data_IF_220315932367
#
_entry.id   IF_220315932367
#
_cell.length_a   1.000
_cell.length_b   1.000
_cell.length_c   1.000
_cell.angle_alpha   90.00
_cell.angle_beta   90.00
_cell.angle_gamma   90.00
#
_symmetry.space_group_name_H-M   'P 1'
#
loop_
_entity.id
_entity.type
_entity.pdbx_description
1 polymer ?
#
# COMPACT_ATOMS: atom_id res chain seq x y z
N UNK A 1 9.33 7.80 16.09
CA UNK A 1 8.44 8.72 14.89
C UNK A 1 7.37 7.92 14.67
N UNK A 2 6.26 8.30 15.73
CA UNK A 2 5.00 7.86 15.62
C UNK A 2 4.39 9.22 14.69
N UNK A 3 4.25 9.26 13.72
CA UNK A 3 3.05 10.04 12.76
C UNK A 3 1.93 9.95 13.17
N UNK A 4 0.81 11.04 13.12
CA UNK A 4 -0.39 10.75 13.01
C UNK A 4 -1.03 10.20 11.95
N UNK A 5 -1.94 8.88 11.98
CA UNK A 5 -2.36 7.97 10.99
C UNK A 5 -4.07 8.13 11.35
N UNK A 6 -3.86 8.92 9.41
CA UNK A 6 -5.11 8.78 9.67
C UNK A 6 -5.57 7.44 8.57
N UNK A 7 -7.24 7.12 9.42
CA UNK A 7 -7.37 5.92 8.53
C UNK A 7 -8.92 6.62 7.94
N UNK A 8 -9.59 6.11 6.86
CA UNK A 8 -10.68 6.61 6.25
C UNK A 8 -11.20 4.83 5.90
N UNK A 9 -12.63 4.79 6.83
CA UNK A 9 -13.45 3.80 6.70
C UNK A 9 -14.50 3.89 6.32
N UNK A 10 -15.08 3.00 4.98
CA UNK A 10 -16.16 3.02 4.36
C UNK A 10 -17.54 1.98 5.31
N UNK A 11 -18.34 3.45 5.79
CA UNK A 11 -19.49 2.88 6.72
C UNK A 11 -19.74 2.11 6.22
N UNK A 12 -20.55 1.74 4.76
CA UNK A 12 -21.02 0.24 4.39
C UNK A 12 -21.19 -0.87 4.54
N UNK A 13 -19.61 -1.16 4.70
CA UNK A 13 -18.55 -2.65 5.44
C UNK A 13 -18.20 -2.87 6.28
N UNK A 14 -18.92 -2.03 7.36
CA UNK A 14 -18.41 -2.13 8.60
C UNK A 14 -19.65 -1.57 9.73
N UNK A 15 -20.64 -2.29 9.38
CA UNK A 15 -21.95 -1.67 10.62
C UNK A 15 -22.03 -2.29 11.56
N UNK A 16 -21.17 -3.60 12.40
CA UNK A 16 -21.53 -3.87 13.65
C UNK A 16 -20.10 -2.80 14.26
N UNK A 17 -19.38 -2.62 13.87
CA UNK A 17 -18.27 -1.40 14.49
C UNK A 17 -18.85 -0.06 14.62
N UNK A 18 -19.41 0.39 13.72
CA UNK A 18 -20.23 1.81 14.25
C UNK A 18 -21.50 1.47 14.71
N UNK A 19 -22.29 0.39 14.79
CA UNK A 19 -23.26 0.23 16.32
C UNK A 19 -22.56 0.64 17.39
N UNK A 20 -21.43 -0.53 17.84
CA UNK A 20 -20.51 -0.64 18.59
C UNK A 20 -19.80 0.68 18.98
N UNK A 21 -19.94 1.79 18.18
CA UNK A 21 -19.51 2.97 18.61
C UNK A 21 -20.48 4.34 19.15
N UNK A 22 -21.65 3.55 18.69
CA UNK A 22 -22.79 4.82 18.36
C UNK A 22 -22.65 6.03 17.70
N UNK A 23 -22.07 5.45 16.49
CA UNK A 23 -22.27 6.32 15.09
C UNK A 23 -23.40 6.51 14.29
N UNK A 24 -24.04 7.70 14.53
CA UNK A 24 -25.41 7.32 14.12
C UNK A 24 -25.25 8.47 13.07
N UNK A 25 -24.58 9.27 12.59
CA UNK A 25 -24.40 10.39 11.92
C UNK A 25 -22.93 10.75 10.96
N UNK A 26 -22.83 10.85 9.54
CA UNK A 26 -21.93 10.92 8.52
C UNK A 26 -21.35 12.36 8.30
N UNK A 27 -20.04 12.56 8.31
CA UNK A 27 -18.73 12.10 8.70
C UNK A 27 -18.84 12.43 10.49
N UNK A 28 -18.42 11.08 11.03
CA UNK A 28 -18.40 10.84 12.44
C UNK A 28 -16.55 10.80 12.51
N UNK A 29 -15.73 11.58 13.43
CA UNK A 29 -14.02 11.77 13.24
C UNK A 29 -14.55 11.06 14.51
N UNK A 30 -13.43 10.08 14.81
CA UNK A 30 -12.72 9.37 16.46
C UNK A 30 -11.65 9.67 16.24
N UNK A 31 -11.19 9.98 17.54
CA UNK A 31 -9.97 10.19 17.60
C UNK A 31 -9.43 9.10 18.78
N UNK A 32 -8.28 8.05 18.42
CA UNK A 32 -8.06 6.88 19.24
C UNK A 32 -6.32 7.05 19.39
N UNK A 33 -6.27 7.01 20.43
CA UNK A 33 -5.02 6.62 20.99
C UNK A 33 -4.68 5.28 21.32
N UNK A 34 -3.63 4.46 20.67
CA UNK A 34 -3.86 3.35 21.09
C UNK A 34 -4.65 2.23 20.47
N UNK A 35 -5.56 1.83 21.70
CA UNK A 35 -6.59 1.07 21.50
C UNK A 35 -7.75 1.54 21.98
N UNK A 36 -8.18 2.67 22.69
CA UNK A 36 -8.64 3.75 23.26
C UNK A 36 -8.92 5.15 22.71
N UNK A 37 -10.55 5.24 22.72
CA UNK A 37 -10.90 6.77 22.18
C UNK A 37 -10.65 7.41 23.39
N UNK A 38 -10.33 8.45 22.58
CA UNK A 38 -9.60 9.99 23.33
C UNK A 38 -10.46 11.01 23.07
N UNK A 39 -11.40 11.11 22.12
CA UNK A 39 -12.46 12.35 21.47
C UNK A 39 -13.13 11.64 20.53
N UNK A 40 -13.84 12.70 20.31
CA UNK A 40 -15.16 12.33 18.84
C UNK A 40 -15.64 13.74 18.67
N UNK A 41 -15.71 13.97 17.39
CA UNK A 41 -16.65 14.91 16.88
C UNK A 41 -17.79 14.24 15.57
N UNK A 42 -19.09 14.41 15.98
CA UNK A 42 -20.41 14.06 14.98
C UNK A 42 -20.55 15.25 13.79
N UNK A 43 -20.50 14.77 12.15
CA UNK A 43 -20.12 15.92 11.81
C UNK A 43 -18.81 16.18 11.63
N UNK A 44 -18.80 17.36 10.43
CA UNK A 44 -17.59 18.31 9.95
C UNK A 44 -17.72 19.80 10.30
N UNK A 45 -16.85 20.18 11.64
CA UNK A 45 -16.44 21.10 11.61
C UNK A 45 -14.95 21.69 12.20
N UNK A 46 -14.82 22.35 10.92
CA UNK A 46 -13.12 22.49 10.72
C UNK A 46 -12.73 23.34 12.07
N UNK A 47 -12.85 24.09 12.67
CA UNK A 47 -12.64 25.10 13.66
C UNK A 47 -12.28 23.96 14.73
N UNK A 48 -13.64 23.20 14.47
CA UNK A 48 -13.63 22.34 16.02
C UNK A 48 -12.75 21.17 16.12
N UNK A 49 -12.17 20.57 14.61
CA UNK A 49 -11.34 19.23 14.36
C UNK A 49 -9.77 20.03 14.36
N UNK A 50 -9.52 20.99 14.23
CA UNK A 50 -7.96 21.37 14.53
C UNK A 50 -8.02 21.56 16.21
N UNK A 51 -8.68 22.06 16.61
CA UNK A 51 -8.23 22.29 18.56
C UNK A 51 -8.64 21.40 18.98
N UNK A 52 -9.43 20.07 18.74
CA UNK A 52 -8.83 18.98 18.97
C UNK A 52 -7.56 18.12 19.05
N UNK A 53 -7.43 18.51 17.40
CA UNK A 53 -6.02 17.55 17.37
C UNK A 53 -4.85 18.76 18.16
N UNK A 54 -4.81 19.69 17.95
CA UNK A 54 -3.86 20.37 18.41
C UNK A 54 -3.85 20.04 20.37
N UNK A 55 -4.97 20.23 20.87
CA UNK A 55 -5.10 19.73 22.37
C UNK A 55 -4.54 18.13 22.77
N UNK A 56 -4.71 17.44 21.88
CA UNK A 56 -4.80 15.69 21.81
C UNK A 56 -3.17 15.89 21.76
N UNK A 57 -2.41 16.13 20.82
CA UNK A 57 -1.07 16.46 20.10
C UNK A 57 -0.19 16.47 21.43
N UNK A 58 -0.68 17.81 21.85
CA UNK A 58 -0.01 18.46 23.03
C UNK A 58 -0.27 17.70 24.41
N UNK A 59 -1.31 17.17 24.85
CA UNK A 59 -1.74 16.31 25.79
C UNK A 59 -1.09 15.44 25.76
N UNK A 60 -0.50 14.41 24.65
CA UNK A 60 0.45 13.37 24.65
C UNK A 60 1.64 13.64 24.26
N UNK A 61 2.38 14.72 24.38
CA UNK A 61 3.56 15.14 25.16
C UNK A 61 4.66 14.98 24.04
N UNK A 62 4.39 15.18 22.73
CA UNK A 62 4.65 14.49 21.39
C UNK A 62 5.25 15.94 20.85
N UNK A 63 6.58 16.43 21.49
CA UNK A 63 7.36 17.61 20.91
C UNK A 63 9.28 17.48 20.36
N UNK A 64 9.04 17.38 19.52
CA UNK A 64 10.32 17.82 19.57
C UNK A 64 10.68 18.87 17.92
N UNK A 65 10.85 19.59 18.47
CA UNK A 65 10.97 20.93 17.60
C UNK A 65 11.84 20.64 16.13
N UNK A 66 11.26 21.02 15.17
CA UNK A 66 12.36 21.64 14.27
C UNK A 66 11.32 23.10 13.33
N UNK A 67 12.05 24.18 13.50
CA UNK A 67 11.88 25.21 13.65
C UNK A 67 11.17 26.24 12.39
N UNK A 68 9.64 26.64 12.59
CA UNK A 68 9.20 26.80 11.26
C UNK A 68 9.66 28.48 11.56
N UNK A 69 10.33 28.78 10.28
CA UNK A 69 10.35 30.15 9.84
C UNK A 69 9.36 30.57 9.25
N UNK A 70 8.47 31.76 9.13
CA UNK A 70 7.21 31.82 8.43
C UNK A 70 7.79 31.74 6.72
N UNK A 71 7.51 30.98 6.04
CA UNK A 71 6.91 31.11 4.64
C UNK A 71 5.95 29.94 3.87
N UNK A 72 4.78 30.55 3.53
CA UNK A 72 3.89 29.81 2.81
C UNK A 72 4.45 27.89 2.48
N UNK A 73 3.97 27.09 3.07
CA UNK A 73 3.63 25.38 2.33
C UNK A 73 2.71 24.40 2.74
N UNK A 74 1.62 24.24 2.17
CA UNK A 74 1.25 23.10 1.34
C UNK A 74 2.43 22.37 1.55
N UNK A 75 1.72 20.96 2.62
CA UNK A 75 2.95 20.12 2.11
C UNK A 75 2.82 19.00 0.94
N UNK A 76 3.49 19.78 0.28
CA UNK A 76 3.87 19.10 -1.35
C UNK A 76 3.98 17.92 -1.21
N UNK A 77 3.53 16.69 -1.31
CA UNK A 77 4.72 15.45 -1.54
C UNK A 77 5.14 15.18 -2.71
N UNK A 78 6.42 15.10 -2.30
CA UNK A 78 7.66 15.13 -3.34
C UNK A 78 7.34 14.17 -4.42
N UNK A 79 7.36 14.55 -5.81
CA UNK A 79 6.91 13.92 -6.89
C UNK A 79 7.58 12.49 -6.82
N UNK A 80 8.79 12.49 -6.29
CA UNK A 80 9.31 10.97 -6.25
C UNK A 80 8.65 10.43 -5.14
N UNK A 81 8.01 10.69 -4.33
CA UNK A 81 7.16 9.86 -3.20
C UNK A 81 5.47 9.07 -4.03
N UNK A 82 5.16 10.08 -4.67
CA UNK A 82 4.04 10.01 -5.48
C UNK A 82 4.36 8.60 -7.00
N UNK A 83 5.89 8.98 -7.64
CA UNK A 83 5.88 7.89 -8.48
C UNK A 83 6.10 6.43 -7.99
N UNK A 84 6.63 6.49 -6.60
CA UNK A 84 6.62 5.15 -5.64
C UNK A 84 5.35 4.83 -4.86
N UNK A 85 4.70 5.60 -4.54
CA UNK A 85 3.15 4.96 -4.33
C UNK A 85 2.29 4.88 -5.76
N UNK A 86 3.03 5.06 -6.65
CA UNK A 86 2.24 4.38 -8.33
C UNK A 86 2.39 3.45 -8.98
N UNK A 87 3.88 3.42 -8.53
CA UNK A 87 4.49 1.67 -8.83
C UNK A 87 4.41 0.82 -8.24
N UNK A 88 4.34 1.19 -6.62
CA UNK A 88 3.48 0.25 -5.36
C UNK A 88 2.00 -0.23 -5.73
N UNK A 89 1.18 0.75 -6.30
CA UNK A 89 -0.14 0.58 -6.31
C UNK A 89 -0.36 -0.97 -7.25
N UNK A 90 0.10 -1.14 -8.20
CA UNK A 90 -0.27 -2.64 -9.29
C UNK A 90 1.68 -2.86 -9.28
N UNK A 91 1.00 -4.61 -9.37
CA UNK A 91 2.02 -5.17 -10.29
C UNK A 91 2.55 -4.77 -11.29
N UNK A 92 1.77 -3.98 -12.38
CA UNK A 92 1.99 -4.15 -14.01
C UNK A 92 1.12 -2.77 -13.87
N UNK A 93 2.26 -1.25 -14.15
CA UNK A 93 1.41 -0.37 -14.19
C UNK A 93 2.13 0.41 -15.53
N UNK A 94 1.00 1.33 -16.33
CA UNK A 94 0.93 1.85 -17.63
C UNK A 94 1.08 3.36 -17.57
N UNK A 95 2.14 3.77 -17.54
CA UNK A 95 2.16 5.40 -17.69
C UNK A 95 2.43 5.84 -18.98
N UNK A 96 0.67 6.22 -19.14
CA UNK A 96 0.00 6.84 -21.03
C UNK A 96 -0.28 8.12 -21.13
N UNK A 97 -0.73 8.59 -22.33
CA UNK A 97 -1.62 9.97 -22.25
C UNK A 97 -2.38 9.58 -22.65
N UNK A 98 -3.49 10.27 -21.69
CA UNK A 98 -4.87 9.71 -21.90
C UNK A 98 -5.41 8.22 -20.96
N UNK A 99 -6.04 7.35 -21.33
CA UNK A 99 -7.08 6.52 -20.21
C UNK A 99 -6.97 4.99 -21.36
N UNK A 100 -6.78 4.17 -21.21
CA UNK A 100 -7.06 2.63 -22.36
C UNK A 100 -8.09 3.30 -22.73
N UNK A 101 -9.31 3.56 -22.32
CA UNK A 101 -10.46 4.04 -22.91
C UNK A 101 -10.71 4.53 -23.71
N UNK A 102 -9.13 5.55 -23.46
CA UNK A 102 -9.88 7.19 -24.60
C UNK A 102 -8.31 7.63 -24.02
N UNK A 103 -7.44 6.89 -25.28
CA UNK A 103 -6.05 7.15 -25.34
C UNK A 103 -5.45 8.33 -26.42
N UNK A 104 -4.78 9.33 -26.07
CA UNK A 104 -4.55 10.72 -26.44
C UNK A 104 -3.48 10.89 -27.19
N UNK A 105 -2.65 9.84 -27.41
CA UNK A 105 -1.30 9.39 -28.27
C UNK A 105 -1.42 7.91 -29.19
N UNK A 106 -0.67 7.94 -30.23
CA UNK A 106 -0.93 6.63 -31.33
C UNK A 106 -0.15 6.14 -30.19
N UNK A 107 0.94 5.86 -29.93
CA UNK A 107 1.38 5.47 -29.19
C UNK A 107 1.48 4.70 -27.93
N UNK A 108 0.68 5.58 -27.22
CA UNK A 108 -0.21 4.78 -26.09
C UNK A 108 -1.61 4.02 -26.28
N UNK A 109 -1.86 4.20 -27.06
CA UNK A 109 -2.84 3.15 -28.17
C UNK A 109 -2.76 1.90 -28.32
N UNK A 110 -1.65 2.15 -29.35
CA UNK A 110 -1.22 1.14 -29.86
C UNK A 110 -0.20 -0.17 -28.24
N UNK A 111 0.03 0.81 -27.32
CA UNK A 111 0.44 0.03 -25.95
C UNK A 111 -0.70 -0.33 -25.30
N UNK A 112 -1.77 0.10 -25.10
CA UNK A 112 -2.89 -0.67 -24.65
C UNK A 112 -3.58 -1.85 -25.57
N UNK A 113 -3.45 -1.65 -26.83
CA UNK A 113 -3.61 -2.69 -27.94
C UNK A 113 -3.27 -3.72 -27.79
N UNK A 114 -1.65 -3.71 -27.29
CA UNK A 114 -0.48 -4.78 -27.28
C UNK A 114 -0.20 -5.30 -26.44
N UNK A 115 -1.37 -4.71 -24.75
CA UNK A 115 -1.15 -5.65 -23.81
C UNK A 115 -2.81 -6.18 -23.30
N UNK A 116 -3.61 -5.61 -24.16
CA UNK A 116 -5.06 -6.50 -24.06
C UNK A 116 -5.14 -7.70 -25.11
N UNK A 117 -5.03 -7.94 -26.16
CA UNK A 117 -3.98 -8.96 -26.91
C UNK A 117 -3.95 -10.35 -26.43
N UNK A 118 -2.91 -9.74 -25.99
CA UNK A 118 -1.79 -10.85 -25.09
C UNK A 118 -2.52 -11.19 -23.72
N UNK A 119 -3.76 -10.28 -23.82
CA UNK A 119 -3.84 -10.58 -22.00
C UNK A 119 -3.65 -9.85 -20.89
N UNK A 120 -2.60 -9.42 -20.73
CA UNK A 120 -1.87 -9.05 -19.73
C UNK A 120 -2.76 -8.11 -19.41
N UNK A 121 -2.97 -8.09 -17.56
CA UNK A 121 -3.48 -7.26 -16.98
C UNK A 121 -2.23 -6.04 -16.54
N UNK A 122 -3.19 -4.91 -16.50
CA UNK A 122 -2.30 -3.75 -15.82
C UNK A 122 -3.04 -3.00 -15.57
N UNK A 123 -2.63 -1.99 -14.42
CA UNK A 123 -3.17 -0.82 -14.12
C UNK A 123 -2.44 0.86 -15.33
N UNK A 124 -3.32 1.56 -15.09
CA UNK A 124 -2.83 3.16 -15.83
C UNK A 124 -2.73 4.11 -15.06
N UNK A 125 -1.55 4.97 -15.22
CA UNK A 125 -1.93 6.49 -14.93
C UNK A 125 -1.23 7.54 -16.08
N UNK A 126 -2.77 8.33 -16.37
CA UNK A 126 -2.48 9.27 -17.20
C UNK A 126 -1.50 10.50 -17.05
N UNK A 127 -0.72 10.33 -16.97
CA UNK A 127 0.15 11.38 -17.32
C UNK A 127 0.68 13.04 -17.22
N UNK A 128 -0.95 13.48 -18.51
CA UNK A 128 -1.39 14.10 -19.04
C UNK A 128 -2.34 15.33 -17.43
N UNK A 129 -2.79 13.47 -16.76
CA UNK A 129 -3.65 15.23 -15.85
C UNK A 129 -2.60 14.86 -14.85
N UNK A 130 -1.33 14.64 -14.62
CA UNK A 130 -0.30 15.40 -13.43
C UNK A 130 0.94 15.81 -14.40
N UNK A 131 1.44 16.67 -14.68
CA UNK A 131 2.73 17.66 -15.69
C UNK A 131 3.73 17.40 -14.64
N UNK A 132 3.45 17.09 -13.13
CA UNK A 132 5.18 17.03 -12.00
C UNK A 132 5.45 15.43 -12.19
N UNK A 133 4.31 14.66 -11.42
CA UNK A 133 4.64 13.52 -12.27
C UNK A 133 5.30 12.99 -13.44
N UNK A 134 4.68 13.91 -14.72
CA UNK A 134 5.00 13.35 -16.13
C UNK A 134 6.55 13.96 -16.05
N UNK A 135 7.13 14.89 -15.65
CA UNK A 135 8.35 15.47 -16.08
C UNK A 135 9.30 14.49 -14.56
N UNK A 136 9.09 14.48 -13.61
CA UNK A 136 9.56 13.92 -12.70
C UNK A 136 10.00 11.95 -12.71
N UNK A 137 8.67 11.69 -13.54
CA UNK A 137 9.13 10.00 -13.97
C UNK A 137 10.05 10.39 -15.10
N UNK A 138 9.96 10.84 -15.86
CA UNK A 138 11.14 10.78 -16.67
C UNK A 138 12.73 10.65 -16.51
N UNK A 139 12.90 11.63 -14.96
CA UNK A 139 14.26 11.65 -14.70
C UNK A 139 14.55 10.33 -13.62
N UNK A 140 13.05 10.05 -12.73
CA UNK A 140 13.13 8.68 -12.43
C UNK A 140 13.60 7.80 -12.99
N UNK A 141 13.13 7.60 -14.27
CA UNK A 141 12.99 6.60 -15.25
C UNK A 141 14.58 6.50 -16.13
N UNK A 142 15.48 7.31 -16.27
CA UNK A 142 16.17 8.03 -17.28
C UNK A 142 15.60 7.14 -18.52
N UNK A 143 14.59 7.99 -18.48
CA UNK A 143 13.58 7.53 -19.89
C UNK A 143 12.44 8.68 -20.25
N UNK A 144 12.82 9.14 -21.89
CA UNK A 144 12.26 10.51 -22.38
C UNK A 144 11.09 10.86 -22.62
N UNK A 145 10.72 9.26 -23.38
CA UNK A 145 9.04 9.44 -24.22
C UNK A 145 7.89 8.54 -22.94
N UNK A 146 7.14 8.48 -23.45
CA UNK A 146 5.75 7.83 -23.48
C UNK A 146 5.27 7.12 -24.48
N UNK A 147 4.52 5.78 -24.14
CA UNK A 147 4.19 5.33 -23.02
C UNK A 147 5.48 4.52 -22.35
N UNK A 148 4.88 4.31 -21.13
CA UNK A 148 6.22 3.59 -19.86
C UNK A 148 5.35 2.26 -19.04
N UNK A 149 5.76 1.37 -19.27
CA UNK A 149 5.16 0.26 -18.70
C UNK A 149 6.47 -0.11 -17.73
N UNK A 150 5.80 -0.47 -16.90
CA UNK A 150 6.56 -1.07 -15.19
C UNK A 150 5.59 -2.23 -14.61
N UNK A 151 7.18 -3.37 -14.39
CA UNK A 151 6.62 -4.46 -13.41
C UNK A 151 7.23 -4.62 -12.36
N UNK A 152 6.60 -5.13 -11.15
CA UNK A 152 7.33 -5.00 -10.32
C UNK A 152 8.14 -3.34 -9.17
N UNK A 153 7.88 -2.64 -9.99
CA UNK A 153 8.61 -1.35 -9.81
C UNK A 153 9.88 -1.00 -10.93
N UNK A 154 9.69 -1.97 -11.47
CA UNK A 154 11.37 -1.76 -12.39
C UNK A 154 10.56 -1.36 -13.82
N UNK A 155 11.02 -0.61 -14.86
CA UNK A 155 11.04 -0.06 -15.87
C UNK A 155 10.97 -1.24 -17.08
N UNK A 156 10.27 -1.90 -17.53
CA UNK A 156 10.22 -2.45 -18.54
C UNK A 156 10.57 -1.86 -19.94
N UNK A 157 10.28 -0.65 -20.43
CA UNK A 157 10.66 0.33 -21.29
C UNK A 157 9.68 0.85 -22.34
N UNK A 158 9.64 1.19 -23.37
CA UNK A 158 8.61 2.00 -24.15
C UNK A 158 7.87 0.98 -25.37
N UNK A 159 7.22 1.47 -26.39
CA UNK A 159 6.01 0.69 -26.88
C UNK A 159 6.96 -0.53 -27.39
N UNK A 160 7.95 0.16 -28.27
CA UNK A 160 9.02 -0.35 -29.16
C UNK A 160 9.52 -1.92 -28.60
N UNK A 161 10.10 -1.69 -27.12
CA UNK A 161 10.96 -2.68 -25.92
C UNK A 161 9.65 -3.84 -25.64
N UNK A 162 8.38 -3.31 -25.65
CA UNK A 162 7.10 -4.34 -25.03
C UNK A 162 6.65 -5.27 -26.10
N UNK A 163 7.06 -4.41 -27.38
CA UNK A 163 6.41 -5.22 -28.87
C UNK A 163 7.66 -6.33 -28.23
N UNK A 164 8.72 -6.18 -28.92
CA UNK A 164 10.03 -7.03 -28.60
C UNK A 164 9.81 -7.89 -27.48
N UNK A 165 9.53 -7.59 -26.10
CA UNK A 165 9.91 -8.61 -24.84
C UNK A 165 8.16 -9.41 -25.37
N UNK A 166 7.61 -9.39 -25.79
CA UNK A 166 6.18 -10.36 -25.71
C UNK A 166 6.46 -11.76 -27.13
N UNK A 167 6.91 -10.28 -27.89
CA UNK A 167 7.47 -11.48 -29.27
C UNK A 167 8.23 -12.72 -28.84
N UNK A 168 9.43 -12.42 -28.34
CA UNK A 168 10.30 -13.25 -27.61
C UNK A 168 9.93 -13.98 -26.47
N UNK A 169 8.89 -13.70 -25.55
CA UNK A 169 8.48 -14.51 -24.65
C UNK A 169 8.61 -13.78 -23.23
N UNK A 170 10.11 -13.20 -23.17
CA UNK A 170 10.59 -12.49 -22.02
C UNK A 170 9.67 -11.83 -20.97
N UNK A 171 8.50 -11.22 -22.04
CA UNK A 171 7.42 -10.47 -20.48
C UNK A 171 6.97 -11.30 -19.94
N UNK A 172 6.78 -12.51 -20.14
CA UNK A 172 5.72 -13.81 -19.52
C UNK A 172 6.94 -14.29 -18.59
N UNK A 173 7.98 -14.55 -18.55
CA UNK A 173 8.97 -14.71 -17.59
C UNK A 173 8.92 -13.70 -16.55
N UNK A 174 9.42 -12.08 -17.04
CA UNK A 174 9.48 -11.45 -15.90
C UNK A 174 7.92 -11.39 -15.12
N UNK A 175 7.27 -11.65 -15.88
CA UNK A 175 5.65 -11.43 -15.03
C UNK A 175 5.17 -12.74 -13.92
N UNK A 176 5.63 -13.96 -14.15
CA UNK A 176 6.45 -15.04 -13.47
C UNK A 176 7.01 -14.47 -12.20
N UNK A 177 8.39 -14.05 -12.77
CA UNK A 177 9.09 -14.19 -11.78
C UNK A 177 8.37 -13.10 -10.69
N UNK A 178 7.77 -11.91 -10.77
CA UNK A 178 7.44 -10.93 -10.07
C UNK A 178 6.53 -11.50 -9.10
N UNK A 179 5.09 -12.52 -9.16
CA UNK A 179 4.49 -12.85 -8.89
C UNK A 179 4.38 -14.12 -7.75
N UNK A 180 5.95 -14.43 -8.07
CA UNK A 180 6.89 -15.38 -7.10
C UNK A 180 7.27 -13.73 -5.67
N UNK A 181 7.97 -12.99 -6.20
CA UNK A 181 8.31 -12.14 -5.19
C UNK A 181 7.08 -11.94 -4.55
N UNK A 182 5.72 -11.69 -5.00
CA UNK A 182 4.98 -10.64 -4.06
C UNK A 182 4.44 -12.00 -3.54
N UNK A 183 4.01 -13.27 -3.68
CA UNK A 183 3.73 -14.61 -2.82
C UNK A 183 4.91 -14.69 -1.76
N UNK A 184 6.11 -14.29 -1.71
CA UNK A 184 7.19 -14.11 -1.12
C UNK A 184 7.00 -12.93 0.25
N UNK A 185 6.50 -12.05 -0.49
CA UNK A 185 6.39 -10.89 0.50
C UNK A 185 5.48 -11.17 1.18
N UNK A 186 3.99 -11.50 0.64
CA UNK A 186 2.69 -11.92 1.31
C UNK A 186 3.23 -13.16 2.68
N UNK A 187 3.78 -14.06 2.21
CA UNK A 187 4.53 -14.90 3.11
C UNK A 187 5.18 -14.32 4.43
N UNK A 188 6.07 -13.67 4.08
CA UNK A 188 6.40 -13.07 4.95
C UNK A 188 5.97 -11.97 6.01
N UNK A 189 5.19 -10.91 5.31
CA UNK A 189 3.90 -9.95 5.94
C UNK A 189 3.39 -10.83 7.42
N UNK A 190 2.73 -12.30 6.72
CA UNK A 190 1.87 -13.56 7.46
C UNK A 190 2.30 -13.83 8.45
N UNK A 191 3.98 -14.13 8.33
CA UNK A 191 4.91 -14.44 9.33
C UNK A 191 5.21 -13.64 10.30
N UNK A 192 5.43 -12.29 9.93
CA UNK A 192 5.34 -11.07 10.44
C UNK A 192 4.19 -10.83 11.68
N UNK A 193 2.84 -11.34 11.25
CA UNK A 193 1.67 -10.77 11.91
C UNK A 193 1.49 -12.02 12.91
N UNK A 194 2.37 -13.24 12.62
CA UNK A 194 2.11 -13.91 13.53
C UNK A 194 3.23 -14.24 14.70
N UNK A 195 4.84 -13.71 14.16
CA UNK A 195 5.51 -13.75 15.29
C UNK A 195 5.32 -12.39 16.21
N UNK A 196 4.71 -11.51 16.14
CA UNK A 196 3.81 -10.32 17.02
C UNK A 196 2.99 -10.41 17.63
N UNK A 197 2.44 -11.78 17.47
CA UNK A 197 1.05 -12.14 18.60
C UNK A 197 1.36 -12.27 20.26
N UNK A 198 3.03 -12.83 20.10
CA UNK A 198 3.05 -13.44 21.47
C UNK A 198 4.21 -13.15 21.63
N UNK A 199 4.64 -13.57 23.40
CA UNK A 199 6.36 -12.73 23.59
C UNK A 199 7.08 -14.01 23.26
N UNK A 200 6.88 -14.90 23.31
CA UNK A 200 7.27 -16.37 22.88
C UNK A 200 6.12 -17.20 21.85
N UNK A 201 7.12 -17.63 20.52
CA UNK A 201 6.30 -18.26 19.25
C UNK A 201 6.80 -19.15 19.21
N UNK A 202 6.32 -20.49 19.24
CA UNK A 202 6.77 -21.97 18.34
C UNK A 202 6.36 -22.19 17.12
N UNK A 203 6.83 -22.44 16.22
CA UNK A 203 6.27 -23.01 14.98
C UNK A 203 6.12 -24.47 15.04
N UNK A 204 5.75 -24.67 14.91
CA UNK A 204 5.22 -26.56 15.11
C UNK A 204 4.55 -26.82 14.00
N UNK A 205 5.14 -28.30 13.50
CA UNK A 205 4.81 -28.90 12.05
C UNK A 205 3.24 -30.24 12.47
N UNK A 206 2.21 -29.02 12.48
CA UNK A 206 1.05 -29.48 12.66
C UNK A 206 0.00 -28.57 13.89
N UNK A 207 -0.46 -28.99 14.39
CA UNK A 207 -1.22 -28.40 15.75
C UNK A 207 -1.13 -29.22 16.66
N UNK A 208 -0.99 -28.15 18.12
CA UNK A 208 -0.87 -29.23 19.12
C UNK A 208 -1.64 -29.93 19.52
N UNK A 209 -3.10 -29.99 19.18
CA UNK A 209 -3.94 -31.21 19.32
C UNK A 209 -3.74 -32.10 17.93
N UNK A 210 -3.06 -31.94 17.15
CA UNK A 210 -2.62 -33.07 16.17
C UNK A 210 -1.79 -32.62 15.18
N UNK A 211 -0.45 -32.72 16.45
CA UNK A 211 1.16 -32.72 16.00
C UNK A 211 0.98 -34.07 14.81
N UNK A 212 1.89 -33.52 13.56
CA UNK A 212 2.12 -34.44 11.98
C UNK A 212 3.77 -34.50 12.71
N UNK A 213 4.55 -34.92 13.18
CA UNK A 213 5.77 -35.10 13.30
C UNK A 213 6.45 -35.68 14.70
N UNK A 214 7.08 -36.54 14.94
CA UNK A 214 7.82 -37.43 16.54
C UNK A 214 8.18 -36.73 16.92
N UNK A 215 9.00 -35.56 16.78
CA UNK A 215 9.94 -34.37 17.31
C UNK A 215 8.50 -34.17 18.31
N UNK A 216 7.39 -33.11 17.13
CA UNK A 216 6.54 -32.62 17.40
C UNK A 216 5.71 -33.00 18.76
N UNK A 217 5.59 -34.57 19.04
CA UNK A 217 4.63 -34.90 19.95
C UNK A 217 5.70 -35.15 21.38
N UNK A 218 6.86 -35.14 20.84
CA UNK A 218 7.98 -35.28 22.03
C UNK A 218 8.35 -33.76 22.45
N UNK A 219 7.98 -32.90 22.24
CA UNK A 219 8.52 -30.93 22.11
C UNK A 219 7.00 -30.92 22.98
N UNK A 220 5.79 -30.93 22.62
CA UNK A 220 5.07 -31.04 23.36
C UNK A 220 4.40 -31.57 24.88
N UNK A 221 4.99 -32.69 24.61
CA UNK A 221 4.94 -33.50 26.33
C UNK A 221 5.74 -32.59 27.35
N UNK A 222 7.13 -32.72 26.30
CA UNK A 222 8.01 -31.89 27.44
C UNK A 222 7.55 -30.46 28.22
N UNK A 223 6.70 -29.57 27.47
CA UNK A 223 6.30 -28.45 27.67
C UNK A 223 5.05 -28.70 28.78
N UNK A 224 4.36 -29.64 28.42
CA UNK A 224 3.27 -29.73 29.10
C UNK A 224 4.30 -30.41 30.82
N UNK A 225 5.44 -31.43 30.96
CA UNK A 225 5.64 -31.32 32.26
C UNK A 225 6.17 -30.41 32.45
N UNK A 226 6.65 -29.69 32.06
CA UNK A 226 7.32 -28.40 32.78
C UNK A 226 6.35 -27.19 32.98
N UNK A 227 5.07 -27.43 33.11
CA UNK A 227 3.84 -26.89 33.09
C UNK A 227 3.72 -25.28 32.34
N UNK A 228 4.16 -25.47 30.99
CA UNK A 228 4.43 -23.99 29.89
C UNK A 228 2.99 -24.55 29.21
N UNK A 229 2.40 -23.78 29.44
CA UNK A 229 0.67 -23.45 28.59
C UNK A 229 1.13 -22.35 27.24
#
# INVERSE_FOLDING_TARGET
MQQLAICRLNADHFYDLLNAQHVSAAPTILFYHRTRIIDRIDGFNQSELLKKIKSNINKLGVVQTTQINTDSDSQIISAETRIKQLLESSPTILFMKGTPASPQCGFSRQACHLLDEHKIKYDYFDVLADQHVREQLKKYSNWNTYPQLYVGGELIGGLDIMKQMIENGDFELKLRENKVHEKDKDMRKHLESLINRAHLMLFIKGTPETPRCGFTKELLNLLAKANIT
#
